data_IF_673792103301
#
_entry.id   IF_673792103301
#
_cell.length_a   1.000
_cell.length_b   1.000
_cell.length_c   1.000
_cell.angle_alpha   90.00
_cell.angle_beta   90.00
_cell.angle_gamma   90.00
#
_symmetry.space_group_name_H-M   'P 1'
#
loop_
_entity.id
_entity.type
_entity.pdbx_description
1 polymer ?
#
# COMPACT_ATOMS: atom_id res chain seq x y z
N UNK A 1 -7.44 -7.55 10.41
CA UNK A 1 -7.44 -5.36 10.80
C UNK A 1 -7.43 -4.61 9.68
N UNK A 2 -7.51 -3.46 8.99
CA UNK A 2 -7.87 -2.85 7.76
C UNK A 2 -7.11 -1.51 8.38
N UNK A 3 -5.67 -0.98 7.69
CA UNK A 3 -5.75 0.32 7.96
C UNK A 3 -6.16 1.27 6.57
N UNK A 4 -6.64 2.24 6.61
CA UNK A 4 -6.73 3.22 5.10
C UNK A 4 -5.67 4.44 5.79
N UNK A 5 -5.11 4.69 4.44
CA UNK A 5 -4.23 5.97 4.39
C UNK A 5 -4.52 7.03 3.17
N UNK A 6 -4.65 8.02 3.81
CA UNK A 6 -5.42 9.17 3.12
C UNK A 6 -4.35 9.90 3.98
N UNK A 7 -3.25 10.79 3.01
CA UNK A 7 -2.42 11.62 3.21
C UNK A 7 -1.71 11.92 2.29
N UNK A 8 -1.53 13.27 2.11
CA UNK A 8 -1.46 14.67 0.28
C UNK A 8 -0.04 14.19 0.30
N UNK A 9 0.54 13.18 -0.15
CA UNK A 9 1.73 12.63 -0.62
C UNK A 9 3.20 12.53 0.60
N UNK A 10 2.54 12.28 1.45
CA UNK A 10 3.72 11.44 2.92
C UNK A 10 3.19 9.44 3.02
N UNK A 11 2.52 9.07 1.82
CA UNK A 11 2.34 7.88 2.14
C UNK A 11 3.41 6.56 2.49
N UNK A 12 5.18 6.79 1.75
CA UNK A 12 5.75 6.30 2.18
C UNK A 12 6.87 6.81 3.63
N UNK A 13 6.05 7.98 4.36
CA UNK A 13 6.73 8.04 5.62
C UNK A 13 5.67 7.34 6.30
N UNK A 14 4.83 7.20 6.31
CA UNK A 14 3.66 6.53 6.54
C UNK A 14 3.70 4.62 6.97
N UNK A 15 4.43 4.45 5.57
CA UNK A 15 4.89 3.03 5.35
C UNK A 15 5.98 2.82 6.57
N UNK A 16 6.77 3.72 6.39
CA UNK A 16 8.12 3.31 7.35
C UNK A 16 7.47 3.94 8.54
N UNK A 17 6.79 4.32 9.02
CA UNK A 17 6.36 4.48 10.77
C UNK A 17 5.72 3.49 10.79
N UNK A 18 4.62 2.44 10.12
CA UNK A 18 4.03 1.49 10.57
C UNK A 18 4.50 0.25 10.06
N UNK A 19 6.08 0.13 9.56
CA UNK A 19 6.68 -1.09 9.11
C UNK A 19 6.87 -1.78 10.43
N UNK A 20 6.14 -1.90 12.00
CA UNK A 20 5.88 -2.71 12.68
C UNK A 20 4.82 -3.72 12.50
N UNK A 21 3.98 -2.76 12.08
CA UNK A 21 1.99 -2.87 12.22
C UNK A 21 2.27 -4.26 10.83
N UNK A 22 2.48 -3.71 9.83
CA UNK A 22 3.19 -4.35 8.32
C UNK A 22 3.41 -5.89 8.62
N UNK A 23 4.51 -6.09 9.52
CA UNK A 23 5.56 -6.94 10.03
C UNK A 23 4.44 -8.23 10.54
N UNK A 24 3.96 -7.47 11.50
CA UNK A 24 3.61 -7.87 13.31
C UNK A 24 1.89 -8.38 12.90
N UNK A 25 1.30 -7.20 12.44
CA UNK A 25 -0.21 -7.54 12.32
C UNK A 25 -0.77 -7.66 11.28
N UNK A 26 0.32 -7.94 10.34
CA UNK A 26 -0.40 -8.04 8.46
C UNK A 26 -1.63 -7.80 8.15
N UNK A 27 -2.22 -6.16 8.27
CA UNK A 27 -3.38 -5.53 8.40
C UNK A 27 -3.77 -5.41 6.88
N UNK A 28 -4.96 -5.56 6.18
CA UNK A 28 -4.98 -5.08 4.57
C UNK A 28 -4.94 -3.57 4.95
N UNK A 29 -4.45 -3.15 3.85
CA UNK A 29 -4.27 -1.55 3.73
C UNK A 29 -4.98 -1.23 2.08
N UNK A 30 -5.68 -0.32 2.69
CA UNK A 30 -6.00 0.73 1.32
C UNK A 30 -5.28 2.57 1.70
N UNK A 31 -4.64 2.71 0.42
CA UNK A 31 -4.14 3.58 -0.08
C UNK A 31 -4.28 4.64 -0.30
N UNK A 32 -4.81 5.76 -0.78
CA UNK A 32 -4.85 6.92 -1.80
C UNK A 32 -3.75 7.22 -2.11
N UNK A 33 -3.21 7.44 -3.34
CA UNK A 33 -1.86 7.60 -3.90
C UNK A 33 -1.52 9.30 -4.40
N UNK A 34 -0.61 9.94 -3.74
CA UNK A 34 -1.09 11.35 -4.65
C UNK A 34 0.79 11.12 -4.83
N UNK A 35 1.60 9.86 -5.68
CA UNK A 35 2.46 10.24 -5.89
C UNK A 35 3.87 8.84 -5.92
N UNK A 36 4.52 8.89 -6.67
CA UNK A 36 5.66 7.51 -6.43
C UNK A 36 4.87 6.39 -5.83
N UNK A 37 4.17 6.14 -6.74
CA UNK A 37 3.60 4.84 -7.16
C UNK A 37 4.40 3.62 -6.90
N UNK A 38 5.48 3.45 -7.77
CA UNK A 38 6.55 2.55 -8.07
C UNK A 38 7.54 2.30 -6.45
N UNK A 39 7.59 3.60 -6.13
CA UNK A 39 8.24 3.07 -4.70
C UNK A 39 7.32 2.54 -3.70
N UNK A 40 5.72 3.08 -3.28
CA UNK A 40 5.19 2.25 -2.97
C UNK A 40 4.48 0.97 -2.93
N UNK A 41 4.74 0.54 -4.12
CA UNK A 41 4.30 -0.54 -4.51
C UNK A 41 5.67 -1.49 -4.41
N UNK A 42 6.77 -0.97 -4.25
CA UNK A 42 8.02 -2.16 -4.14
C UNK A 42 8.14 -1.93 -2.72
N UNK A 43 8.23 -1.02 -1.66
CA UNK A 43 7.96 -1.29 -0.18
C UNK A 43 6.90 -1.98 0.34
N UNK A 44 5.86 -2.07 -0.66
CA UNK A 44 4.78 -3.43 0.25
C UNK A 44 4.83 -4.70 -0.31
N UNK A 45 5.44 -4.69 -1.54
CA UNK A 45 6.02 -5.96 -2.12
C UNK A 45 7.21 -6.69 -1.08
N UNK A 46 8.15 -6.06 -0.93
CA UNK A 46 9.16 -5.93 0.10
C UNK A 46 8.79 -6.20 1.41
N UNK A 47 7.64 -5.83 2.44
CA UNK A 47 6.77 -6.27 3.22
C UNK A 47 5.96 -7.34 3.10
N UNK A 48 5.98 -8.28 1.84
CA UNK A 48 5.21 -9.48 1.51
C UNK A 48 4.13 -9.06 1.59
N UNK A 49 2.95 -8.15 0.55
CA UNK A 49 2.25 -7.73 0.38
C UNK A 49 2.04 -7.88 -1.23
N UNK A 50 0.51 -8.01 -1.58
CA UNK A 50 0.54 -8.19 -2.99
C UNK A 50 -0.48 -6.57 -2.84
N UNK A 51 0.06 -5.87 -4.34
CA UNK A 51 -1.04 -3.98 -4.49
C UNK A 51 -1.72 -4.52 -5.56
N UNK A 52 -3.03 -4.32 -5.39
CA UNK A 52 -4.30 -4.18 -6.70
C UNK A 52 -4.73 -3.05 -6.27
N UNK A 53 -4.83 -2.37 -7.98
CA UNK A 53 -5.40 -1.00 -8.66
C UNK A 53 -7.13 -1.17 -8.00
N UNK A 54 -7.77 -0.47 -7.56
CA UNK A 54 -9.22 -0.37 -7.51
C UNK A 54 -9.76 0.50 -8.41
N UNK A 55 -9.06 1.36 -9.27
CA UNK A 55 -10.05 2.22 -9.67
C UNK A 55 -9.59 2.27 -11.40
N UNK A 56 -8.73 1.03 -11.84
CA UNK A 56 -8.61 0.38 -12.79
C UNK A 56 -8.29 -0.88 -13.21
N UNK A 57 -7.83 -1.09 -14.47
CA UNK A 57 -6.99 -2.73 -14.94
C UNK A 57 -5.41 -2.12 -14.64
N UNK A 58 -4.76 -1.06 -14.88
CA UNK A 58 -3.33 -1.40 -14.86
C UNK A 58 -2.83 -1.13 -13.42
N UNK A 59 -1.58 -1.65 -13.10
CA UNK A 59 -1.04 -2.14 -11.83
C UNK A 59 -0.57 -0.28 -11.21
N UNK A 60 -0.59 -0.36 -10.27
CA UNK A 60 -0.81 0.71 -9.46
C UNK A 60 0.60 2.06 -9.96
N UNK A 61 1.67 1.24 -10.08
CA UNK A 61 3.12 1.76 -10.47
C UNK A 61 3.00 1.90 -12.11
N UNK A 62 1.95 1.81 -12.84
CA UNK A 62 1.97 2.64 -13.88
C UNK A 62 0.63 3.46 -13.77
N UNK A 63 -0.03 4.02 -13.10
CA UNK A 63 -1.52 4.60 -13.17
C UNK A 63 -0.84 6.15 -12.55
N UNK A 64 -2.24 6.86 -12.70
CA UNK A 64 -1.97 8.11 -12.80
C UNK A 64 -1.83 8.58 -10.92
N UNK A 65 -1.44 9.79 -10.79
CA UNK A 65 -2.03 10.39 -9.44
C UNK A 65 -3.60 10.20 -8.81
N UNK A 66 -3.68 9.87 -7.65
CA UNK A 66 -4.53 10.28 -7.34
C UNK A 66 -5.59 8.33 -7.45
N UNK A 67 -4.91 7.41 -7.24
CA UNK A 67 -5.30 6.19 -7.29
C UNK A 67 -5.06 5.70 -5.96
N UNK A 68 -6.33 4.68 -5.97
CA UNK A 68 -6.45 3.62 -4.77
C UNK A 68 -5.98 2.71 -4.60
N UNK A 69 -5.39 1.80 -3.95
CA UNK A 69 -4.33 1.03 -4.01
C UNK A 69 -4.71 0.04 -2.91
N UNK A 70 -5.16 -1.01 -2.61
CA UNK A 70 -5.68 -2.19 -2.06
C UNK A 70 -4.48 -3.38 -1.95
N UNK A 71 -3.92 -2.93 -0.69
CA UNK A 71 -2.57 -4.13 -0.49
C UNK A 71 -2.96 -5.26 0.57
N UNK A 72 -2.63 -6.10 -0.14
CA UNK A 72 -3.23 -7.53 0.62
C UNK A 72 -2.18 -8.40 0.81
N UNK A 73 -1.80 -8.87 2.48
CA UNK A 73 -0.73 -9.37 2.89
C UNK A 73 -0.56 -11.24 2.24
N UNK A 74 0.88 -11.58 1.38
CA UNK A 74 0.61 -12.68 0.87
C UNK A 74 0.62 -14.20 1.79
N UNK A 75 0.43 -13.75 3.38
CA UNK A 75 0.77 -14.46 4.58
C UNK A 75 -0.42 -13.85 5.50
N UNK A 76 -1.75 -14.49 5.79
CA UNK A 76 -2.43 -14.05 6.49
C UNK A 76 -1.76 -14.81 7.78
N UNK A 77 -1.51 -13.44 8.93
CA UNK A 77 -1.93 -13.78 10.26
C UNK A 77 -2.27 -14.94 10.65
N UNK A 78 -2.12 -16.08 11.62
CA UNK A 78 -3.21 -17.14 11.90
C UNK A 78 -3.95 -16.76 13.00
#
# INVERSE_FOLDING_TARGET
ALVKIDVEGAELDVLAGMARLLRDARPIVVCEMHGRNAEFCAAMEAAGYAVCNLDGPEPVAQAGVNVHALCTPLVRAA
#
